data_IF_526648329739
#
_entry.id   IF_526648329739
#
_cell.length_a   1.000
_cell.length_b   1.000
_cell.length_c   1.000
_cell.angle_alpha   90.00
_cell.angle_beta   90.00
_cell.angle_gamma   90.00
#
_symmetry.space_group_name_H-M   'P 1'
#
loop_
_entity.id
_entity.type
_entity.pdbx_description
1 polymer ?
#
# COMPACT_ATOMS: atom_id res chain seq x y z
N UNK A 1 -2.23 -38.29 40.72
CA UNK A 1 -1.10 -37.97 39.63
C UNK A 1 -0.05 -36.93 40.51
N UNK A 2 0.90 -37.37 39.79
CA UNK A 2 2.27 -36.63 40.04
C UNK A 2 1.83 -34.99 39.66
N UNK A 3 2.42 -34.23 40.91
CA UNK A 3 2.23 -32.55 40.98
C UNK A 3 2.95 -32.07 39.95
N UNK A 4 4.40 -32.66 39.53
CA UNK A 4 4.87 -32.03 38.25
C UNK A 4 4.07 -32.51 36.68
N UNK A 5 3.57 -33.61 36.86
CA UNK A 5 2.77 -33.60 35.63
C UNK A 5 1.55 -32.86 35.50
N UNK A 6 0.97 -32.77 36.47
CA UNK A 6 -0.33 -31.91 36.32
C UNK A 6 0.14 -29.94 36.01
N UNK A 7 1.62 -29.68 36.62
CA UNK A 7 2.24 -28.70 35.94
C UNK A 7 2.44 -28.31 34.80
N UNK A 8 2.67 -29.55 34.40
CA UNK A 8 3.07 -29.52 32.81
C UNK A 8 2.28 -29.66 31.96
N UNK A 9 0.87 -30.05 32.58
CA UNK A 9 -0.09 -30.02 31.72
C UNK A 9 -0.87 -28.93 31.75
N UNK A 10 -0.73 -28.21 32.59
CA UNK A 10 -1.45 -26.81 33.13
C UNK A 10 -0.72 -25.76 31.89
N UNK A 11 0.75 -25.89 32.08
CA UNK A 11 1.97 -24.90 31.59
C UNK A 11 1.60 -25.53 29.40
N UNK A 12 1.45 -26.78 28.91
CA UNK A 12 0.93 -26.44 27.84
C UNK A 12 -0.53 -26.35 27.50
N UNK A 13 -1.29 -26.45 28.17
CA UNK A 13 -2.85 -26.06 27.98
C UNK A 13 -2.50 -23.89 28.23
N UNK A 14 -1.76 -23.69 28.62
CA UNK A 14 -1.55 -21.91 28.87
C UNK A 14 -0.85 -21.89 27.60
N UNK A 15 0.07 -22.21 27.13
CA UNK A 15 1.02 -22.20 25.89
C UNK A 15 0.30 -22.10 24.59
N UNK A 16 -0.98 -23.00 24.78
CA UNK A 16 -1.90 -23.38 22.97
C UNK A 16 -2.71 -22.24 23.18
N UNK A 17 -3.33 -21.83 24.46
CA UNK A 17 -3.78 -20.41 24.18
C UNK A 17 -3.48 -19.22 24.01
N UNK A 18 -2.07 -19.00 24.63
CA UNK A 18 -1.04 -18.25 24.16
C UNK A 18 -1.58 -18.13 22.88
N UNK A 19 -0.84 -18.93 22.57
CA UNK A 19 -0.62 -19.16 20.77
C UNK A 19 -1.62 -18.81 20.12
N UNK A 20 -2.91 -19.46 20.63
CA UNK A 20 -4.24 -19.06 19.79
C UNK A 20 -4.31 -17.88 19.76
N UNK A 21 -4.41 -17.15 20.77
CA UNK A 21 -4.60 -15.54 21.24
C UNK A 21 -4.27 -14.60 19.98
N UNK A 22 -2.82 -14.95 20.11
CA UNK A 22 -1.87 -14.41 19.37
C UNK A 22 -1.28 -14.38 17.83
N UNK A 23 -2.27 -15.88 17.56
CA UNK A 23 -2.75 -15.84 16.25
C UNK A 23 -3.27 -15.24 15.65
N UNK A 24 -4.89 -14.83 16.57
CA UNK A 24 -5.68 -14.20 15.86
C UNK A 24 -5.59 -12.89 15.95
N UNK A 25 -4.97 -11.94 16.53
CA UNK A 25 -4.80 -10.90 16.94
C UNK A 25 -3.83 -9.75 16.24
N UNK A 26 -4.30 -9.13 15.07
CA UNK A 26 -3.16 -8.55 13.90
C UNK A 26 -3.04 -7.78 14.55
N UNK A 27 -1.58 -7.20 14.70
CA UNK A 27 -0.83 -6.15 15.98
C UNK A 27 -0.78 -4.83 14.62
N UNK A 28 -1.32 -3.59 14.72
CA UNK A 28 -1.26 -2.78 14.19
C UNK A 28 -0.37 -1.88 14.41
N UNK A 29 0.22 -1.25 12.94
CA UNK A 29 1.57 0.01 13.54
C UNK A 29 1.18 0.92 12.32
N UNK A 30 0.98 1.96 13.00
CA UNK A 30 0.95 3.50 12.21
C UNK A 30 1.93 3.65 11.27
N UNK A 31 1.37 4.32 10.11
CA UNK A 31 2.56 4.63 9.44
C UNK A 31 1.82 5.88 8.34
N UNK A 32 2.91 6.87 8.67
CA UNK A 32 3.64 8.12 8.27
C UNK A 32 4.31 8.54 7.56
N UNK A 33 4.58 8.77 5.99
CA UNK A 33 5.51 8.46 5.08
C UNK A 33 5.26 9.85 4.19
N UNK A 34 6.25 10.20 3.94
CA UNK A 34 6.17 11.51 2.36
C UNK A 34 7.45 11.02 1.43
N UNK A 35 6.98 10.97 0.63
CA UNK A 35 8.00 10.21 -0.35
C UNK A 35 8.10 10.95 -1.52
N UNK A 36 9.28 11.74 -2.40
CA UNK A 36 9.36 12.28 -2.69
C UNK A 36 8.79 11.75 -4.18
N UNK A 37 8.37 12.34 -5.39
CA UNK A 37 7.93 11.91 -7.04
C UNK A 37 8.13 12.79 -7.90
N UNK A 38 8.23 12.36 -8.88
CA UNK A 38 8.34 13.12 -10.05
C UNK A 38 7.29 12.84 -10.89
N UNK A 39 6.22 13.99 -11.41
CA UNK A 39 5.47 13.93 -12.15
C UNK A 39 5.72 14.11 -14.02
N UNK A 40 5.31 13.44 -14.59
CA UNK A 40 5.70 13.16 -16.11
C UNK A 40 4.48 13.63 -17.15
N UNK A 41 4.48 14.02 -18.16
CA UNK A 41 3.19 14.64 -19.03
C UNK A 41 4.03 14.10 -20.55
N UNK A 42 3.35 13.48 -21.00
CA UNK A 42 3.18 12.91 -22.44
C UNK A 42 4.99 12.14 -22.09
N UNK A 43 5.70 11.94 -21.07
CA UNK A 43 7.19 11.67 -21.09
C UNK A 43 7.93 12.59 -20.63
N UNK A 44 7.77 13.66 -20.77
CA UNK A 44 8.74 14.42 -19.86
C UNK A 44 8.48 15.10 -18.45
N UNK A 45 8.98 14.92 -17.93
CA UNK A 45 8.91 15.49 -16.46
C UNK A 45 8.66 17.09 -16.35
N UNK A 46 8.01 17.46 -15.29
CA UNK A 46 6.50 18.58 -15.81
C UNK A 46 7.12 19.27 -14.55
N UNK A 47 7.28 18.18 -13.41
CA UNK A 47 6.81 19.02 -11.37
C UNK A 47 7.58 17.81 -10.41
N UNK A 48 7.95 18.33 -9.58
CA UNK A 48 8.72 17.79 -8.70
C UNK A 48 7.45 17.81 -7.80
N UNK A 49 7.20 16.85 -6.73
CA UNK A 49 6.22 16.97 -5.90
C UNK A 49 6.65 15.31 -5.02
N UNK A 50 5.58 15.55 -3.58
CA UNK A 50 5.95 14.57 -2.76
C UNK A 50 4.38 13.59 -2.53
N UNK A 51 4.44 12.11 -2.01
CA UNK A 51 3.09 11.54 -1.78
C UNK A 51 2.91 11.79 -0.57
N UNK A 52 1.98 11.61 0.59
CA UNK A 52 1.89 11.50 1.78
C UNK A 52 1.04 9.82 1.65
N UNK A 53 1.12 9.40 2.57
CA UNK A 53 0.76 7.94 3.07
C UNK A 53 0.82 7.94 4.44
N UNK A 54 -0.83 7.87 4.43
CA UNK A 54 -0.69 7.67 6.18
C UNK A 54 -1.81 6.69 6.25
N UNK A 55 -1.55 5.65 7.03
CA UNK A 55 -2.35 4.61 8.08
C UNK A 55 -1.70 3.97 8.76
N UNK A 56 -2.36 2.32 8.77
CA UNK A 56 -2.36 1.35 9.18
C UNK A 56 -1.49 0.04 8.78
N UNK A 57 -0.63 -0.37 9.24
CA UNK A 57 -0.15 -1.70 8.54
C UNK A 57 -0.48 -3.14 9.65
N UNK A 58 -1.84 -4.12 9.13
CA UNK A 58 -2.06 -5.21 9.59
C UNK A 58 -0.99 -6.41 9.70
N UNK A 59 -0.35 -6.97 10.61
CA UNK A 59 0.53 -8.09 10.98
C UNK A 59 0.01 -9.11 11.48
N UNK A 60 -0.14 -10.09 10.87
CA UNK A 60 -0.09 -11.66 12.12
C UNK A 60 0.73 -11.90 12.51
N UNK A 61 0.89 -12.07 13.53
CA UNK A 61 2.76 -12.91 14.24
C UNK A 61 2.65 -14.23 13.04
N UNK A 62 2.04 -15.07 13.18
CA UNK A 62 2.48 -16.29 12.32
C UNK A 62 1.69 -16.64 10.99
N UNK A 63 0.99 -15.38 10.05
CA UNK A 63 0.75 -15.79 8.70
C UNK A 63 1.19 -15.59 7.78
N UNK A 64 2.41 -14.42 7.82
CA UNK A 64 2.98 -13.77 6.61
C UNK A 64 2.37 -12.77 5.65
N UNK A 65 0.67 -13.05 6.36
CA UNK A 65 0.42 -11.47 5.71
C UNK A 65 -0.01 -10.64 6.42
N UNK A 66 0.97 -9.52 5.80
CA UNK A 66 0.84 -8.09 6.32
C UNK A 66 0.01 -7.11 5.15
N UNK A 67 -1.12 -6.54 5.53
CA UNK A 67 -1.85 -5.57 4.64
C UNK A 67 -1.99 -4.15 5.74
N UNK A 68 -1.61 -2.95 4.34
CA UNK A 68 -1.81 -1.71 4.90
C UNK A 68 -2.55 -1.14 4.00
N UNK A 69 -3.95 -0.09 5.10
CA UNK A 69 -4.91 0.65 4.88
C UNK A 69 -4.73 1.82 5.01
N UNK A 70 -5.17 2.80 4.35
CA UNK A 70 -4.75 3.87 4.42
C UNK A 70 -4.90 5.13 3.50
N UNK A 71 -4.61 6.40 3.81
CA UNK A 71 -4.55 7.38 2.83
C UNK A 71 -3.29 7.78 1.96
N UNK A 72 -3.18 8.03 0.62
CA UNK A 72 -2.36 8.46 -0.25
C UNK A 72 -2.98 8.98 -0.96
N UNK A 73 -1.80 10.28 -0.83
CA UNK A 73 -2.32 12.12 -1.41
C UNK A 73 -0.79 12.79 -2.18
N UNK A 74 -1.08 13.65 -2.66
CA UNK A 74 -0.41 14.11 -3.69
C UNK A 74 0.00 15.85 -3.80
N UNK A 75 0.83 16.24 -2.96
CA UNK A 75 0.74 17.38 -1.89
C UNK A 75 0.39 18.52 -2.79
N UNK A 76 1.04 18.62 -4.23
CA UNK A 76 1.02 19.55 -4.92
C UNK A 76 -0.51 19.67 -5.88
N UNK A 77 -1.08 18.70 -5.69
CA UNK A 77 -2.65 18.59 -6.07
C UNK A 77 -3.51 18.60 -5.25
N UNK A 78 -4.75 19.26 -5.68
CA UNK A 78 -5.90 19.13 -4.43
C UNK A 78 -6.06 18.21 -4.01
N UNK A 79 -6.69 18.90 -2.85
CA UNK A 79 -6.95 17.21 -1.73
C UNK A 79 -8.16 16.17 -2.84
N UNK A 80 -8.77 17.19 -3.52
CA UNK A 80 -10.06 16.59 -3.81
C UNK A 80 -9.66 15.40 -5.09
N UNK A 81 -8.38 16.12 -5.57
CA UNK A 81 -8.09 15.21 -6.84
C UNK A 81 -7.37 14.13 -6.67
N UNK A 82 -6.96 13.67 -5.15
CA UNK A 82 -5.57 13.01 -4.89
C UNK A 82 -5.93 12.22 -3.51
N UNK A 83 -6.84 12.25 -2.99
CA UNK A 83 -7.66 11.89 -1.74
C UNK A 83 -8.10 10.15 -2.13
N UNK A 84 -6.61 9.42 -2.38
CA UNK A 84 -7.01 7.93 -2.55
C UNK A 84 -6.62 7.46 -1.08
N UNK A 85 -8.12 5.96 -1.48
CA UNK A 85 -7.67 4.67 -0.27
C UNK A 85 -6.75 3.74 -0.62
N UNK A 86 -5.84 3.24 -0.24
CA UNK A 86 -4.98 2.45 -0.76
C UNK A 86 -5.30 1.36 0.07
N UNK A 87 -5.48 -0.12 -0.69
CA UNK A 87 -5.19 -1.53 0.20
C UNK A 87 -4.61 -1.93 -0.61
N UNK A 88 -2.62 -1.91 0.40
CA UNK A 88 -1.94 -2.75 -0.03
C UNK A 88 -1.41 -4.01 0.47
N UNK A 89 -1.32 -5.17 -0.34
CA UNK A 89 -0.89 -6.53 0.37
C UNK A 89 0.53 -6.74 0.01
N UNK A 90 1.38 -7.28 1.08
CA UNK A 90 2.95 -6.99 0.92
C UNK A 90 3.52 -7.91 0.07
N UNK A 91 2.54 -9.01 -0.46
CA UNK A 91 2.94 -10.01 -1.28
C UNK A 91 2.77 -10.34 -2.94
N UNK A 92 1.99 -8.89 -3.22
CA UNK A 92 1.48 -8.41 -4.39
C UNK A 92 2.37 -6.89 -4.89
N UNK A 93 2.92 -7.33 -6.09
CA UNK A 93 3.86 -5.47 -6.47
C UNK A 93 2.32 -4.65 -6.61
N UNK A 94 1.94 -5.15 -7.86
CA UNK A 94 0.33 -4.34 -8.07
C UNK A 94 -0.41 -4.33 -6.96
N UNK A 95 -1.18 -3.32 -6.70
CA UNK A 95 -2.22 -2.76 -6.17
C UNK A 95 -3.41 -2.11 -6.58
N UNK A 96 -4.37 -2.52 -6.59
CA UNK A 96 -5.93 -1.88 -6.29
C UNK A 96 -5.78 -0.42 -5.41
N UNK A 97 -5.82 1.06 -6.17
CA UNK A 97 -6.21 2.08 -5.72
C UNK A 97 -7.54 2.24 -5.42
N UNK A 98 -8.64 2.95 -4.39
CA UNK A 98 -10.02 3.11 -4.50
C UNK A 98 -9.87 4.22 -3.78
N UNK A 99 -10.47 5.28 -5.06
CA UNK A 99 -10.56 6.66 -4.67
C UNK A 99 -11.69 7.24 -3.73
N UNK A 100 -11.84 7.61 -2.57
CA UNK A 100 -12.80 7.42 -1.50
C UNK A 100 -14.23 8.44 -2.12
N UNK A 101 -13.78 8.99 -3.08
CA UNK A 101 -14.59 10.64 -3.30
C UNK A 101 -14.73 10.58 -4.92
N UNK A 102 -15.78 10.64 -5.88
CA UNK A 102 -15.75 11.22 -6.97
C UNK A 102 -15.20 12.67 -7.23
N UNK A 103 -14.12 12.44 -7.97
CA UNK A 103 -13.23 13.89 -8.29
C UNK A 103 -14.85 15.18 -8.50
N UNK A 104 -14.69 15.78 -7.99
CA UNK A 104 -15.88 17.05 -7.99
C UNK A 104 -15.44 18.11 -9.33
N UNK A 105 -15.52 17.88 -10.95
CA UNK A 105 -15.24 18.65 -11.97
C UNK A 105 -14.26 18.06 -12.68
N UNK A 106 -13.79 18.71 -13.65
CA UNK A 106 -12.10 18.25 -14.52
C UNK A 106 -11.42 18.02 -13.43
N UNK A 107 -11.60 17.44 -12.77
CA UNK A 107 -10.20 17.19 -11.71
C UNK A 107 -9.56 15.69 -11.96
N UNK A 108 -8.40 15.70 -12.29
CA UNK A 108 -7.44 14.87 -12.84
C UNK A 108 -7.61 13.66 -11.47
N UNK A 109 -7.78 12.52 -11.43
CA UNK A 109 -7.84 11.68 -11.17
C UNK A 109 -6.81 10.44 -10.76
N UNK A 110 -6.33 9.28 -9.90
CA UNK A 110 -5.75 8.57 -10.16
C UNK A 110 -6.06 7.15 -10.82
N UNK A 111 -5.31 6.39 -11.27
CA UNK A 111 -5.75 5.26 -12.33
C UNK A 111 -5.67 4.21 -11.18
N UNK A 112 -6.91 3.26 -11.31
CA UNK A 112 -6.90 2.27 -10.31
C UNK A 112 -5.96 1.47 -9.96
N UNK A 113 -4.94 1.03 -10.83
CA UNK A 113 -3.75 0.77 -10.73
C UNK A 113 -2.77 0.85 -10.39
N UNK A 114 -1.44 0.67 -9.41
CA UNK A 114 -0.32 1.44 -8.96
C UNK A 114 0.67 0.03 -8.64
N UNK A 115 1.86 0.22 -9.46
CA UNK A 115 2.65 -0.55 -9.14
C UNK A 115 3.59 0.42 -7.74
N UNK A 116 3.90 -0.63 -6.42
CA UNK A 116 4.51 -0.26 -5.39
C UNK A 116 4.87 -1.37 -4.72
N UNK A 117 6.05 -0.94 -4.12
CA UNK A 117 7.17 -2.08 -3.70
C UNK A 117 6.84 -2.56 -2.16
N UNK A 118 7.58 -3.46 -1.54
CA UNK A 118 7.40 -4.19 -0.25
C UNK A 118 7.04 -3.38 0.77
N UNK A 119 7.98 -2.20 1.02
CA UNK A 119 8.34 -1.34 2.08
C UNK A 119 7.29 0.11 2.03
N UNK A 120 6.60 0.39 1.00
CA UNK A 120 6.21 1.55 0.23
C UNK A 120 6.96 2.60 0.06
N UNK A 121 8.47 2.65 -0.38
CA UNK A 121 9.51 3.74 -0.43
C UNK A 121 9.29 3.63 -2.01
N UNK A 122 9.21 2.70 -2.98
CA UNK A 122 9.03 2.88 -4.55
C UNK A 122 7.66 2.69 -5.12
N UNK A 123 6.66 3.41 -6.03
CA UNK A 123 6.04 3.59 -6.43
C UNK A 123 5.79 4.15 -7.80
N UNK A 124 5.05 3.86 -8.54
CA UNK A 124 4.41 4.31 -10.05
C UNK A 124 2.89 4.33 -10.35
N UNK A 125 2.08 5.08 -10.32
CA UNK A 125 0.73 5.03 -11.51
C UNK A 125 0.51 6.14 -12.28
N UNK A 126 0.02 5.64 -13.10
CA UNK A 126 -0.71 6.69 -14.13
C UNK A 126 -1.87 7.44 -13.90
N UNK A 127 -2.07 8.52 -13.81
CA UNK A 127 -3.44 9.41 -13.52
C UNK A 127 -4.33 8.68 -15.00
N UNK A 128 -6.06 8.94 -14.54
CA UNK A 128 -6.75 8.59 -15.49
C UNK A 128 -6.97 8.81 -16.78
N UNK A 129 -6.58 10.20 -17.30
CA UNK A 129 -5.83 10.68 -18.46
C UNK A 129 -5.01 9.93 -19.21
N UNK A 130 -4.35 8.77 -18.52
CA UNK A 130 -3.24 8.05 -19.13
C UNK A 130 -2.01 9.28 -19.80
N UNK A 131 -1.96 10.34 -19.63
CA UNK A 131 -1.26 11.49 -20.02
C UNK A 131 0.09 11.59 -19.32
N UNK A 132 -0.40 11.68 -17.76
CA UNK A 132 0.72 12.07 -16.92
C UNK A 132 0.45 10.30 -15.96
N UNK A 133 1.99 10.84 -15.24
CA UNK A 133 2.28 9.92 -14.67
C UNK A 133 3.09 10.18 -13.84
N UNK A 134 3.07 9.77 -12.16
CA UNK A 134 3.91 10.18 -11.00
C UNK A 134 4.29 8.81 -11.12
N UNK A 135 6.07 8.78 -10.37
CA UNK A 135 7.17 7.66 -9.74
C UNK A 135 7.93 8.57 -8.85
N UNK A 136 8.39 7.54 -8.30
CA UNK A 136 9.43 7.88 -7.24
C UNK A 136 11.02 7.83 -8.55
N UNK A 137 11.28 7.29 -9.46
CA UNK A 137 12.19 6.99 -10.21
C UNK A 137 11.79 7.21 -11.80
N UNK A 138 12.88 7.42 -12.03
CA UNK A 138 12.90 7.46 -13.91
C UNK A 138 13.09 5.98 -14.00
N UNK A 139 13.78 4.81 -13.80
CA UNK A 139 13.73 3.84 -13.99
C UNK A 139 12.47 2.89 -14.04
N UNK A 140 12.05 3.24 -12.89
CA UNK A 140 10.75 2.32 -12.44
C UNK A 140 9.58 3.00 -13.60
N UNK A 141 9.57 4.05 -14.25
CA UNK A 141 8.69 4.15 -15.19
C UNK A 141 9.24 3.52 -16.50
N UNK A 142 10.64 3.42 -16.78
CA UNK A 142 10.47 2.83 -18.19
C UNK A 142 9.96 1.57 -17.99
N UNK A 143 10.71 0.66 -16.87
CA UNK A 143 9.93 -0.65 -16.31
C UNK A 143 8.60 -0.66 -16.59
N UNK A 144 7.65 0.28 -15.87
CA UNK A 144 6.39 0.20 -15.77
C UNK A 144 5.94 0.40 -17.18
N UNK A 145 6.16 1.90 -17.75
CA UNK A 145 5.70 1.50 -19.34
C UNK A 145 5.60 0.21 -20.31
N UNK A 146 6.88 -0.23 -20.13
CA UNK A 146 7.05 -1.85 -20.69
C UNK A 146 6.39 -2.89 -20.51
N UNK A 147 6.31 -3.03 -19.01
CA UNK A 147 4.94 -3.78 -18.48
C UNK A 147 3.26 -3.53 -18.02
N UNK A 148 2.89 -2.31 -18.31
CA UNK A 148 1.46 -1.65 -17.59
C UNK A 148 0.39 -2.60 -19.12
N UNK A 149 1.31 -2.37 -20.14
CA UNK A 149 0.20 -2.98 -21.22
C UNK A 149 -0.31 -4.54 -20.78
N UNK A 150 0.29 -5.06 -20.19
CA UNK A 150 -0.48 -6.60 -19.67
C UNK A 150 -1.82 -6.62 -18.66
N UNK A 151 -1.68 -5.33 -17.82
CA UNK A 151 -2.21 -5.10 -16.78
C UNK A 151 -3.75 -4.59 -16.64
N UNK A 152 -3.79 -3.94 -18.17
CA UNK A 152 -5.43 -3.84 -18.71
C UNK A 152 -6.25 -4.74 -19.36
N UNK A 153 -5.23 -5.46 -19.91
CA UNK A 153 -6.22 -6.98 -20.37
C UNK A 153 -6.55 -8.03 -19.98
N UNK A 154 -5.94 -8.09 -18.42
CA UNK A 154 -6.05 -9.43 -18.11
C UNK A 154 -7.18 -9.20 -16.68
#
# INVERSE_FOLDING_TARGET
MNRKVEYILIALILMGVTYWILSAVPFKTDVEKRIPVRIYEDGEHVMDSEVLIEGEIGKYLFSGRQHFTGKFHLLELPEEATDSYITWMVNSDIQKIQSISAPRGETISMDRWMFIDKEMDSFVFYFEDGQKMATTSGELMEWFKENYRFSRES
#
